data_IF_805012506228
#
_entry.id   IF_805012506228
#
_cell.length_a   1.000
_cell.length_b   1.000
_cell.length_c   1.000
_cell.angle_alpha   90.00
_cell.angle_beta   90.00
_cell.angle_gamma   90.00
#
_symmetry.space_group_name_H-M   'P 1'
#
loop_
_entity.id
_entity.type
_entity.pdbx_description
1 polymer ?
#
# COMPACT_ATOMS: atom_id res chain seq x y z
N UNK A 1 2.39 17.86 13.23
CA UNK A 1 0.73 18.87 13.44
C UNK A 1 -0.20 18.99 13.44
N UNK A 2 -0.59 17.90 12.99
CA UNK A 2 -2.28 17.35 13.18
C UNK A 2 -2.48 16.76 14.36
N UNK A 3 -1.44 16.25 15.02
CA UNK A 3 -1.67 15.68 16.95
C UNK A 3 -2.27 17.21 17.31
N UNK A 4 -2.02 18.19 16.80
CA UNK A 4 -2.04 19.31 18.16
C UNK A 4 -3.22 19.77 18.09
N UNK A 5 -3.98 19.47 17.17
CA UNK A 5 -5.61 20.05 16.75
C UNK A 5 -6.52 18.25 17.53
N UNK A 6 -5.86 17.26 17.94
CA UNK A 6 -7.11 16.06 17.92
C UNK A 6 -7.60 14.96 16.56
N UNK A 7 -6.84 15.32 15.83
CA UNK A 7 -6.82 14.31 14.49
C UNK A 7 -7.13 12.86 15.06
N UNK A 8 -7.73 12.31 14.43
CA UNK A 8 -7.45 11.13 14.05
C UNK A 8 -6.60 10.34 13.01
N UNK A 9 -5.43 10.44 13.09
CA UNK A 9 -4.02 10.02 12.05
C UNK A 9 -4.27 8.53 11.38
N UNK A 10 -4.94 8.06 10.58
CA UNK A 10 -4.42 7.26 9.65
C UNK A 10 -3.71 6.71 8.57
N UNK A 11 -2.59 6.44 8.39
CA UNK A 11 -2.09 6.48 7.08
C UNK A 11 -2.81 4.25 6.18
N UNK A 12 -2.51 4.35 5.25
CA UNK A 12 -3.13 3.25 4.01
C UNK A 12 -1.79 3.30 3.43
N UNK A 13 -0.99 1.93 3.23
CA UNK A 13 -0.55 1.59 1.93
C UNK A 13 0.92 2.34 2.26
N UNK A 14 2.03 2.85 1.22
CA UNK A 14 3.38 2.62 0.98
C UNK A 14 3.97 3.72 2.29
N UNK A 15 4.95 3.57 3.10
CA UNK A 15 6.02 4.55 3.77
C UNK A 15 7.29 4.41 3.43
N UNK A 16 8.02 3.95 2.95
CA UNK A 16 9.24 4.72 2.46
C UNK A 16 9.93 5.58 3.40
N UNK A 17 9.75 5.84 4.53
CA UNK A 17 10.71 6.90 4.91
C UNK A 17 11.26 6.21 6.24
N UNK A 18 12.10 5.21 6.04
CA UNK A 18 13.07 4.72 7.24
C UNK A 18 12.07 3.60 8.18
N UNK A 19 12.95 2.21 8.08
CA UNK A 19 11.78 1.32 9.65
C UNK A 19 13.07 0.69 9.96
N UNK A 20 14.32 0.61 10.01
CA UNK A 20 15.70 0.42 10.67
C UNK A 20 15.24 0.11 12.09
N UNK A 21 14.36 0.59 12.73
CA UNK A 21 14.23 1.23 14.17
C UNK A 21 12.50 1.72 14.16
N UNK A 22 11.61 1.08 15.50
CA UNK A 22 10.56 1.29 15.30
C UNK A 22 9.98 3.16 15.15
N UNK A 23 11.29 3.47 15.61
CA UNK A 23 10.92 5.07 15.68
C UNK A 23 10.72 5.83 14.61
N UNK A 24 10.88 4.62 13.34
CA UNK A 24 10.71 5.72 11.93
C UNK A 24 9.89 4.78 11.24
N UNK A 25 8.84 3.95 12.03
CA UNK A 25 7.57 3.28 11.41
C UNK A 25 6.70 4.69 11.67
N UNK A 26 5.49 4.15 10.83
CA UNK A 26 4.44 5.22 10.92
C UNK A 26 3.64 5.39 12.36
N UNK A 27 3.67 4.75 13.19
CA UNK A 27 3.28 5.07 14.42
C UNK A 27 4.13 5.45 15.39
N UNK A 28 5.34 5.60 15.04
CA UNK A 28 5.80 6.77 15.80
C UNK A 28 6.23 8.10 15.46
N UNK A 29 5.42 8.16 14.21
CA UNK A 29 5.57 9.44 13.38
C UNK A 29 4.12 10.28 13.13
N UNK A 30 3.18 9.98 13.97
CA UNK A 30 1.97 10.68 14.69
C UNK A 30 1.01 10.30 13.90
N UNK A 31 0.94 8.63 14.00
CA UNK A 31 -0.28 7.93 12.92
C UNK A 31 -0.79 6.99 14.22
N UNK A 32 -2.22 7.03 14.00
CA UNK A 32 -2.86 6.20 15.37
C UNK A 32 -2.87 4.84 14.80
N UNK A 33 -2.81 4.52 13.15
CA UNK A 33 -3.35 3.34 12.42
C UNK A 33 -2.18 3.17 11.33
N UNK A 34 -1.42 2.23 10.48
CA UNK A 34 -1.32 2.04 9.60
C UNK A 34 -1.28 0.26 8.92
N UNK A 35 -2.11 0.72 7.90
CA UNK A 35 -2.11 -0.67 7.23
C UNK A 35 -1.62 -0.55 5.48
N UNK A 36 -0.26 -1.84 5.53
CA UNK A 36 0.71 -1.27 3.93
C UNK A 36 1.72 -1.74 3.93
N UNK A 37 2.50 -1.28 3.98
CA UNK A 37 4.10 -1.68 3.36
C UNK A 37 5.20 -0.61 3.67
N UNK A 38 6.26 -0.99 4.48
CA UNK A 38 7.08 -0.37 4.96
C UNK A 38 8.43 0.27 4.28
N UNK A 39 9.06 -0.52 2.66
CA UNK A 39 9.75 -0.71 1.70
C UNK A 39 9.11 0.55 0.54
N UNK A 40 10.41 0.29 -0.04
CA UNK A 40 10.01 1.47 -1.68
C UNK A 40 9.16 0.81 -2.30
N UNK A 41 9.20 -0.56 -2.51
CA UNK A 41 8.26 -1.46 -3.44
C UNK A 41 8.02 -2.61 -2.67
N UNK A 42 6.97 -3.77 -3.30
CA UNK A 42 7.01 -4.70 -2.84
C UNK A 42 6.35 -5.31 -4.02
N UNK A 43 6.37 -6.52 -4.24
CA UNK A 43 4.86 -7.38 -5.49
C UNK A 43 3.16 -7.24 -4.89
N UNK A 44 2.79 -6.81 -5.89
CA UNK A 44 0.97 -5.94 -5.67
C UNK A 44 0.16 -7.18 -5.01
N UNK A 45 0.77 -8.39 -5.33
CA UNK A 45 -0.24 -9.48 -4.85
C UNK A 45 0.31 -10.32 -3.47
N UNK A 46 1.52 -10.73 -3.61
CA UNK A 46 2.25 -11.60 -2.37
C UNK A 46 2.87 -11.04 -1.27
N UNK A 47 3.57 -9.70 -1.82
CA UNK A 47 3.44 -8.67 -1.28
C UNK A 47 4.70 -8.85 -0.12
N UNK A 48 5.40 -9.94 -1.18
CA UNK A 48 7.04 -9.97 -1.12
C UNK A 48 8.03 -8.61 -1.75
N UNK A 49 9.04 -7.89 -0.72
CA UNK A 49 9.82 -7.36 -1.43
C UNK A 49 11.34 -7.54 -1.32
N UNK A 50 12.24 -7.05 -2.04
CA UNK A 50 13.62 -7.57 -2.59
C UNK A 50 14.54 -5.79 -1.72
N UNK A 51 15.10 -6.51 -0.61
CA UNK A 51 16.18 -4.87 -0.65
C UNK A 51 17.33 -5.69 -0.31
N UNK A 52 18.70 -4.99 -0.98
CA UNK A 52 19.77 -5.89 -1.07
C UNK A 52 20.59 -7.24 -1.00
N UNK A 53 19.51 -8.23 -1.93
CA UNK A 53 19.45 -9.49 -2.45
C UNK A 53 18.80 -10.66 -1.22
N UNK A 54 18.08 -9.64 -0.47
CA UNK A 54 17.13 -10.80 0.52
C UNK A 54 16.00 -10.69 0.21
N UNK A 55 14.54 -11.66 0.22
CA UNK A 55 13.41 -11.43 0.19
C UNK A 55 12.71 -11.33 1.60
N UNK A 56 11.35 -10.71 1.55
CA UNK A 56 10.87 -11.09 2.87
C UNK A 56 9.50 -10.42 2.38
N UNK A 57 8.55 -11.20 3.20
CA UNK A 57 7.07 -10.11 3.38
C UNK A 57 7.19 -8.66 4.25
N UNK A 58 6.70 -8.04 3.00
CA UNK A 58 6.57 -6.47 3.72
C UNK A 58 4.95 -5.92 3.78
N UNK A 59 4.33 -6.68 4.27
CA UNK A 59 2.71 -6.09 4.72
C UNK A 59 2.47 -5.96 6.00
N UNK A 60 2.00 -5.38 6.47
CA UNK A 60 1.92 -4.71 7.92
C UNK A 60 0.10 -4.20 8.46
N UNK A 61 -0.19 -4.83 9.36
CA UNK A 61 -0.89 -3.55 10.27
C UNK A 61 -0.52 -3.59 11.23
N UNK A 62 -0.01 -1.99 11.32
CA UNK A 62 0.49 -1.19 12.28
C UNK A 62 1.25 -2.10 12.60
N UNK A 63 2.08 -2.83 14.04
CA UNK A 63 3.88 -3.66 13.78
C UNK A 63 3.75 -5.05 13.56
N UNK A 64 2.35 -5.79 13.34
CA UNK A 64 2.73 -6.97 12.44
C UNK A 64 2.65 -7.54 11.33
N UNK A 65 2.86 -8.57 11.13
CA UNK A 65 2.88 -8.82 9.30
C UNK A 65 1.63 -9.64 9.38
N UNK A 66 1.22 -8.75 8.14
CA UNK A 66 -0.12 -9.03 7.54
C UNK A 66 -0.36 -10.46 6.58
N UNK A 67 0.00 -11.26 7.19
CA UNK A 67 -0.40 -12.69 6.07
C UNK A 67 -1.64 -12.94 6.05
N UNK A 68 -2.32 -12.27 6.37
CA UNK A 68 -4.22 -12.21 5.82
C UNK A 68 -4.25 -11.53 4.03
N UNK A 69 -3.47 -10.95 3.84
CA UNK A 69 -3.39 -9.85 3.14
C UNK A 69 -2.76 -10.17 1.58
N UNK A 70 -2.17 -11.90 1.52
CA UNK A 70 -1.25 -12.10 0.78
C UNK A 70 -2.40 -13.13 -0.16
N UNK A 71 -1.95 -12.48 -1.57
CA UNK A 71 -2.32 -12.63 -2.91
C UNK A 71 -3.90 -11.60 -2.97
N UNK A 72 -3.54 -10.73 -2.58
CA UNK A 72 -4.74 -9.67 -2.67
C UNK A 72 -4.18 -8.50 -3.20
N UNK A 73 -4.66 -8.00 -4.25
CA UNK A 73 -3.85 -7.24 -5.09
C UNK A 73 -3.59 -5.69 -4.31
N UNK A 74 -2.55 -5.23 -3.71
CA UNK A 74 -2.63 -3.48 -3.35
C UNK A 74 -3.26 -2.51 -3.40
N UNK A 75 -3.53 -2.19 -4.88
CA UNK A 75 -4.66 -0.92 -4.79
C UNK A 75 -5.62 -1.33 -4.17
N UNK A 76 -6.53 -2.56 -4.33
CA UNK A 76 -7.45 -3.03 -3.69
C UNK A 76 -7.47 -2.92 -2.37
N UNK A 77 -6.79 -3.84 -1.39
CA UNK A 77 -5.99 -3.54 0.22
C UNK A 77 -6.06 -2.01 0.54
N UNK A 78 -5.11 -1.10 -0.26
CA UNK A 78 -5.22 0.31 0.25
C UNK A 78 -6.42 1.07 0.14
N UNK A 79 -7.34 0.79 -1.16
CA UNK A 79 -8.70 1.13 -1.39
C UNK A 79 -9.71 0.32 -0.46
N UNK A 80 -9.67 -0.59 -0.20
CA UNK A 80 -10.48 -1.30 0.99
C UNK A 80 -10.40 -0.59 2.38
N UNK A 81 -9.27 -0.46 2.65
CA UNK A 81 -9.04 0.06 4.54
C UNK A 81 -8.95 1.40 4.25
N UNK A 82 -9.14 1.95 3.08
CA UNK A 82 -9.26 3.71 3.29
C UNK A 82 -10.79 3.94 3.09
N UNK A 83 -11.47 2.98 2.56
CA UNK A 83 -13.12 2.99 2.56
C UNK A 83 -13.53 2.48 3.69
N UNK A 84 -12.93 1.43 4.72
CA UNK A 84 -13.25 1.00 6.03
C UNK A 84 -13.19 2.05 7.06
N UNK A 85 -11.91 2.56 6.94
CA UNK A 85 -11.15 3.97 7.60
C UNK A 85 -12.61 5.19 8.05
N UNK A 86 -12.37 5.38 6.76
CA UNK A 86 -13.96 6.57 6.35
C UNK A 86 -15.27 6.13 6.99
N UNK A 87 -15.59 4.83 6.83
CA UNK A 87 -16.69 3.92 7.38
C UNK A 87 -17.15 4.03 8.58
N UNK A 88 -16.04 3.72 8.82
CA UNK A 88 -15.68 3.44 10.81
C UNK A 88 -15.45 4.48 11.80
N UNK A 89 -15.55 6.11 11.00
CA UNK A 89 -14.92 6.95 11.50
C UNK A 89 -15.82 7.74 12.84
N UNK A 90 -15.57 8.27 13.59
CA UNK A 90 -17.00 8.98 14.73
C UNK A 90 -16.85 9.99 13.79
N UNK A 91 -17.97 10.19 13.20
CA UNK A 91 -18.48 11.75 13.06
C UNK A 91 -18.13 13.24 14.13
N UNK A 92 -17.96 12.73 14.94
CA UNK A 92 -17.66 13.90 16.07
C UNK A 92 -15.92 14.06 16.48
N UNK A 93 -15.37 12.90 15.65
CA UNK A 93 -13.81 13.63 15.63
C UNK A 93 -13.33 14.11 14.31
N UNK A 94 -12.22 14.42 13.95
CA UNK A 94 -11.94 14.91 12.60
C UNK A 94 -10.67 13.94 12.11
N UNK A 95 -11.03 14.05 10.77
CA UNK A 95 -10.42 12.51 10.29
C UNK A 95 -9.20 13.18 9.74
N UNK A 96 -7.48 12.47 9.83
CA UNK A 96 -7.09 12.84 8.64
C UNK A 96 -6.43 11.10 8.09
N UNK A 97 -6.56 11.02 7.03
CA UNK A 97 -6.40 10.02 5.79
C UNK A 97 -5.30 10.27 5.20
N UNK A 98 -3.78 9.51 5.28
CA UNK A 98 -2.83 9.33 3.85
C UNK A 98 -3.27 8.43 3.67
N UNK A 99 -3.61 8.40 1.90
CA UNK A 99 -3.53 7.05 1.27
C UNK A 99 -2.14 7.02 0.28
N UNK A 100 -0.98 6.36 0.54
CA UNK A 100 -0.06 6.22 -0.26
C UNK A 100 -0.09 5.36 -1.28
N UNK A 101 -0.70 4.93 -2.19
CA UNK A 101 -0.77 3.93 -3.44
C UNK A 101 0.56 3.84 -3.21
N UNK A 102 0.82 2.10 -4.29
CA UNK A 102 2.24 1.31 -4.42
C UNK A 102 2.01 2.10 -5.99
N UNK A 103 0.68 1.53 -6.83
CA UNK A 103 0.85 2.01 -7.96
C UNK A 103 0.91 3.23 -8.51
N UNK A 104 1.52 3.73 -9.37
CA UNK A 104 2.03 2.88 -10.98
C UNK A 104 3.17 2.79 -10.57
N UNK A 105 3.85 2.52 -9.69
CA UNK A 105 5.30 2.14 -9.31
C UNK A 105 5.44 0.73 -9.78
N UNK A 106 6.86 0.05 -10.43
CA UNK A 106 7.64 -1.27 -10.62
C UNK A 106 7.08 -1.79 -9.29
N UNK A 107 7.26 -3.08 -9.50
CA UNK A 107 7.43 -4.16 -8.37
C UNK A 107 8.37 -4.88 -8.73
N UNK A 108 8.50 -6.46 -8.37
CA UNK A 108 9.72 -7.02 -8.01
C UNK A 108 10.13 -7.17 -9.51
N UNK A 109 12.10 -7.56 -9.72
CA UNK A 109 12.16 -8.33 -11.07
C UNK A 109 11.41 -8.72 -11.75
N UNK A 110 11.13 -10.30 -11.27
CA UNK A 110 10.17 -10.88 -11.43
C UNK A 110 8.81 -11.08 -12.59
N UNK A 111 8.06 -9.27 -11.56
CA UNK A 111 7.28 -9.49 -12.81
C UNK A 111 6.83 -7.53 -12.07
N UNK A 112 7.63 -7.02 -13.06
CA UNK A 112 8.02 -5.60 -13.16
C UNK A 112 6.56 -4.40 -13.20
N UNK A 113 5.15 -5.24 -13.12
CA UNK A 113 4.00 -4.67 -13.50
C UNK A 113 2.82 -5.10 -12.86
N UNK A 114 2.85 -5.65 -12.10
CA UNK A 114 1.95 -6.60 -11.32
C UNK A 114 0.37 -5.93 -11.61
N UNK A 115 -0.55 -6.58 -12.38
CA UNK A 115 -1.85 -5.95 -12.30
C UNK A 115 -2.50 -6.84 -12.66
N UNK A 116 -3.90 -7.24 -12.19
CA UNK A 116 -5.30 -8.17 -12.22
C UNK A 116 -5.69 -8.14 -13.76
N UNK A 117 -5.33 -9.77 -13.87
CA UNK A 117 -5.41 -10.01 -15.30
C UNK A 117 -6.64 -9.75 -15.95
N UNK A 118 -7.94 -9.94 -15.15
CA UNK A 118 -9.18 -9.05 -15.92
C UNK A 118 -8.85 -7.75 -16.30
N UNK A 119 -8.17 -7.12 -15.58
CA UNK A 119 -7.83 -5.38 -15.74
C UNK A 119 -7.41 -5.49 -16.76
N UNK A 120 -6.07 -6.19 -16.79
CA UNK A 120 -5.36 -6.22 -18.27
C UNK A 120 -6.02 -6.84 -19.43
N UNK A 121 -6.73 -7.89 -19.81
CA UNK A 121 -7.47 -8.24 -21.01
C UNK A 121 -8.72 -6.97 -21.66
N UNK A 122 -8.78 -6.29 -20.52
CA UNK A 122 -9.98 -5.58 -20.62
C UNK A 122 -9.22 -4.04 -21.57
N UNK A 123 -7.87 -3.67 -21.62
CA UNK A 123 -7.19 -3.35 -22.34
C UNK A 123 -6.48 -3.46 -23.53
N UNK A 124 -7.30 -4.51 -24.17
CA UNK A 124 -6.35 -5.02 -25.29
C UNK A 124 -6.31 -3.78 -26.73
N UNK A 125 -7.12 -3.03 -26.70
CA UNK A 125 -6.75 -1.65 -27.24
C UNK A 125 -5.31 -0.93 -26.89
N UNK A 126 -4.56 -1.66 -26.11
CA UNK A 126 -3.39 -0.70 -25.86
C UNK A 126 -2.33 -1.83 -26.34
N UNK A 127 -1.58 -1.54 -27.49
CA UNK A 127 -1.10 -2.63 -27.75
C UNK A 127 0.08 -3.52 -27.50
N UNK A 128 1.19 -2.12 -26.86
CA UNK A 128 2.81 -2.43 -26.34
C UNK A 128 2.04 -2.84 -24.48
N UNK A 129 2.10 -4.40 -24.72
CA UNK A 129 2.23 -4.97 -23.64
C UNK A 129 2.34 -4.36 -22.04
N UNK A 130 3.50 -4.10 -21.86
CA UNK A 130 4.42 -3.58 -20.41
C UNK A 130 3.09 -2.13 -20.59
N UNK A 131 2.99 -1.33 -21.47
CA UNK A 131 2.15 -0.35 -21.80
C UNK A 131 0.51 -0.20 -21.21
N UNK A 132 0.13 -1.39 -21.92
CA UNK A 132 -1.35 -2.35 -21.30
C UNK A 132 -1.39 -2.54 -19.63
N UNK A 133 -0.17 -3.12 -19.25
CA UNK A 133 0.39 -3.61 -17.65
C UNK A 133 0.16 -1.87 -17.31
N UNK A 134 1.06 -1.35 -17.37
CA UNK A 134 1.09 0.00 -16.81
C UNK A 134 -0.53 0.90 -16.82
N UNK A 135 -1.01 0.47 -17.61
CA UNK A 135 -2.59 1.25 -17.87
C UNK A 135 -3.65 0.52 -17.38
N UNK A 136 -3.48 -0.66 -16.96
CA UNK A 136 -4.27 -1.67 -15.71
C UNK A 136 -3.42 -1.29 -14.76
N UNK A 137 -2.67 -1.17 -14.50
CA UNK A 137 -2.36 -0.85 -12.77
C UNK A 137 -2.96 0.41 -12.37
N UNK A 138 -3.26 1.39 -13.36
CA UNK A 138 -3.78 2.80 -13.07
C UNK A 138 -5.65 3.07 -12.99
N UNK A 139 -6.30 1.93 -13.35
CA UNK A 139 -7.53 1.62 -13.97
C UNK A 139 -8.69 1.57 -12.60
#
# INVERSE_FOLDING_TARGET
MAEAIRYKNHIVGKWHLGHYTRRYTPLERGFDSHVGFWTGHHHMFDHSAVETETWGLDMRRGYDVAYDLHGKYTTHVIRDEAVARIGNHSVGDPLFLYVAHAAVHSANPYDFLPAPDVTVAGLEHVEPYPRRKFAAMLS
#
